data_IF_581711488383
#
_entry.id   IF_581711488383
#
_cell.length_a   1.000
_cell.length_b   1.000
_cell.length_c   1.000
_cell.angle_alpha   90.00
_cell.angle_beta   90.00
_cell.angle_gamma   90.00
#
_symmetry.space_group_name_H-M   'P 1'
#
loop_
_entity.id
_entity.type
_entity.pdbx_description
1 polymer ?
#
# COMPACT_ATOMS: atom_id res chain seq x y z
N UNK A 1 -4.44 -30.37 -6.60
CA UNK A 1 -5.14 -28.84 -5.70
C UNK A 1 -6.56 -28.94 -5.56
N UNK A 2 -7.39 -28.89 -4.73
CA UNK A 2 -8.81 -28.76 -4.36
C UNK A 2 -9.30 -27.38 -4.74
N UNK A 3 -10.28 -27.52 -5.93
CA UNK A 3 -10.35 -26.19 -5.99
C UNK A 3 -11.62 -25.52 -4.46
N UNK A 4 -11.26 -24.83 -4.10
CA UNK A 4 -11.78 -24.07 -3.26
C UNK A 4 -13.04 -23.36 -4.10
N UNK A 5 -14.14 -23.46 -3.59
CA UNK A 5 -15.56 -22.71 -4.24
C UNK A 5 -15.93 -21.83 -3.03
N UNK A 6 -15.80 -20.63 -3.22
CA UNK A 6 -16.54 -19.18 -3.00
C UNK A 6 -18.15 -18.99 -3.32
N UNK A 7 -18.85 -18.98 -2.40
CA UNK A 7 -19.98 -19.01 -2.26
C UNK A 7 -20.43 -17.38 -2.12
N UNK A 8 -19.48 -16.36 -2.22
CA UNK A 8 -20.00 -15.16 -2.60
C UNK A 8 -20.45 -14.37 -1.38
N UNK A 9 -20.83 -15.28 -0.08
CA UNK A 9 -21.72 -14.23 1.10
C UNK A 9 -20.42 -13.43 1.79
N UNK A 10 -20.77 -12.04 2.02
CA UNK A 10 -19.84 -11.63 2.66
C UNK A 10 -20.66 -10.62 3.95
N UNK A 11 -20.50 -10.80 5.11
CA UNK A 11 -20.48 -10.39 6.27
C UNK A 11 -19.55 -8.97 6.27
N UNK A 12 -20.50 -7.79 6.77
CA UNK A 12 -19.89 -6.42 7.00
C UNK A 12 -20.41 -6.49 9.15
N UNK A 13 -19.14 -5.97 9.35
CA UNK A 13 -19.32 -5.59 10.63
C UNK A 13 -18.88 -4.50 11.09
N UNK A 14 -19.28 -3.71 11.55
CA UNK A 14 -18.95 -2.49 11.93
C UNK A 14 -19.12 -2.20 13.60
N UNK A 15 -17.67 -2.17 14.14
CA UNK A 15 -17.93 -2.10 15.41
C UNK A 15 -17.26 -0.48 16.23
N UNK A 16 -18.22 0.52 16.22
CA UNK A 16 -18.25 1.48 16.52
C UNK A 16 -17.34 1.83 18.05
N UNK A 17 -17.40 1.02 18.24
CA UNK A 17 -16.44 1.32 20.06
C UNK A 17 -15.31 0.91 19.81
N UNK A 18 -14.86 0.32 18.77
CA UNK A 18 -13.46 0.29 18.24
C UNK A 18 -13.26 0.94 17.33
N UNK A 19 -13.99 1.63 16.32
CA UNK A 19 -13.52 2.62 15.30
C UNK A 19 -13.26 1.81 14.31
N UNK A 20 -13.37 0.69 14.08
CA UNK A 20 -13.17 -0.47 13.22
C UNK A 20 -14.86 -1.07 12.56
N UNK A 21 -14.11 -1.76 10.73
CA UNK A 21 -14.81 -2.14 10.47
C UNK A 21 -14.07 -3.75 10.03
N UNK A 22 -14.89 -4.77 10.26
CA UNK A 22 -14.34 -6.14 9.80
C UNK A 22 -15.48 -6.37 8.69
N UNK A 23 -14.55 -6.70 7.40
CA UNK A 23 -15.76 -7.94 6.36
C UNK A 23 -15.04 -9.53 5.86
N UNK A 24 -15.60 -10.23 5.87
CA UNK A 24 -15.92 -11.94 6.20
C UNK A 24 -16.20 -12.22 4.73
N UNK A 25 -15.67 -12.62 4.31
CA UNK A 25 -16.22 -13.73 3.16
C UNK A 25 -16.10 -14.96 4.02
N UNK A 26 -17.46 -15.79 3.78
CA UNK A 26 -17.57 -16.96 4.43
C UNK A 26 -16.84 -18.02 4.11
N UNK A 27 -16.18 -18.82 4.62
CA UNK A 27 -15.53 -20.23 4.10
C UNK A 27 -15.50 -21.05 5.44
N UNK A 28 -15.15 -22.49 5.45
CA UNK A 28 -14.86 -23.14 6.22
C UNK A 28 -13.68 -23.64 6.24
N UNK A 29 -12.84 -23.17 5.32
CA UNK A 29 -11.04 -22.93 4.93
C UNK A 29 -10.34 -22.78 6.03
N UNK A 30 -8.98 -23.14 6.60
CA UNK A 30 -8.30 -22.53 7.55
C UNK A 30 -8.14 -21.42 6.69
N UNK A 31 -7.86 -20.16 7.33
CA UNK A 31 -7.37 -18.77 6.95
C UNK A 31 -5.83 -18.46 8.08
N UNK A 32 -5.27 -17.97 7.61
CA UNK A 32 -3.88 -17.52 7.82
C UNK A 32 -4.28 -15.68 8.10
N UNK A 33 -3.96 -15.43 9.27
CA UNK A 33 -4.11 -13.99 9.50
C UNK A 33 -2.91 -13.19 9.38
N UNK A 34 -2.73 -12.21 8.82
CA UNK A 34 -1.51 -11.18 8.98
C UNK A 34 -2.20 -9.30 8.94
N UNK A 35 -1.01 -9.55 9.66
CA UNK A 35 -0.83 -7.54 9.80
C UNK A 35 -0.22 -7.41 8.74
N UNK A 36 -1.33 -6.39 7.92
CA UNK A 36 -0.55 -5.62 6.69
C UNK A 36 -0.05 -4.77 7.30
N UNK A 37 -0.76 -3.82 7.98
CA UNK A 37 -0.33 -2.60 8.32
C UNK A 37 -1.14 -2.21 9.81
N UNK A 38 -0.59 -0.70 10.08
CA UNK A 38 -1.35 -0.36 11.14
C UNK A 38 -2.45 -0.19 10.96
N UNK A 39 -3.73 -0.78 11.79
CA UNK A 39 -4.98 -0.59 11.24
C UNK A 39 -5.68 -1.21 9.87
N UNK A 40 -4.79 -2.63 9.72
CA UNK A 40 -5.20 -3.00 8.48
C UNK A 40 -4.85 -4.48 8.83
N UNK A 41 -6.01 -5.49 8.99
CA UNK A 41 -5.21 -6.86 9.04
C UNK A 41 -6.08 -7.56 8.02
N UNK A 42 -5.51 -8.72 7.53
CA UNK A 42 -6.53 -9.82 6.06
C UNK A 42 -5.92 -10.87 6.47
N UNK A 43 -6.88 -11.80 6.19
CA UNK A 43 -7.11 -13.35 6.21
C UNK A 43 -7.10 -14.07 5.25
N UNK A 44 -6.25 -14.97 4.69
CA UNK A 44 -6.08 -15.65 3.52
C UNK A 44 -6.44 -17.18 3.44
N UNK A 45 -7.27 -17.75 2.77
CA UNK A 45 -7.14 -19.27 2.74
C UNK A 45 -5.69 -19.89 2.46
N UNK A 46 -5.25 -20.77 3.19
CA UNK A 46 -3.67 -21.35 3.28
C UNK A 46 -3.26 -22.40 1.78
N UNK A 47 -4.62 -22.87 1.51
CA UNK A 47 -4.75 -23.67 0.67
C UNK A 47 -4.94 -23.46 -0.48
N UNK A 48 -5.52 -22.09 -1.05
CA UNK A 48 -6.30 -21.08 -2.10
C UNK A 48 -5.02 -19.69 -2.68
N UNK A 49 -4.40 -20.12 -3.02
CA UNK A 49 -2.73 -18.99 -3.32
C UNK A 49 -3.40 -18.10 -4.58
N UNK A 50 -4.63 -17.84 -5.07
CA UNK A 50 -5.45 -17.34 -6.11
C UNK A 50 -6.47 -16.97 -5.22
N UNK A 51 -6.92 -17.01 -4.40
CA UNK A 51 -8.35 -16.79 -4.10
C UNK A 51 -8.45 -14.99 -3.63
N UNK A 52 -9.79 -14.72 -3.01
CA UNK A 52 -9.54 -13.57 -2.43
C UNK A 52 -9.22 -13.59 -0.56
N UNK A 53 -9.31 -12.40 -0.06
CA UNK A 53 -9.40 -12.12 1.32
C UNK A 53 -10.38 -13.28 1.93
N UNK A 54 -10.35 -13.78 2.95
CA UNK A 54 -11.41 -14.02 3.91
C UNK A 54 -11.96 -13.33 5.21
N UNK A 55 -11.21 -12.55 5.11
CA UNK A 55 -11.38 -11.62 6.02
C UNK A 55 -10.31 -10.48 6.21
N UNK A 56 -11.43 -9.16 6.31
CA UNK A 56 -10.48 -8.10 6.40
C UNK A 56 -10.94 -7.22 7.49
N UNK A 57 -10.07 -6.36 8.22
CA UNK A 57 -10.34 -5.97 9.30
C UNK A 57 -9.41 -3.89 9.21
N UNK A 58 -10.03 -3.25 9.54
CA UNK A 58 -10.14 -1.87 8.98
C UNK A 58 -10.20 -0.97 10.15
N UNK A 59 -9.16 -0.33 10.81
CA UNK A 59 -9.59 0.60 11.46
C UNK A 59 -9.82 2.18 10.89
N UNK A 60 -11.22 2.50 11.28
CA UNK A 60 -11.82 3.65 10.73
C UNK A 60 -10.75 5.41 10.86
N UNK A 61 -10.92 5.91 9.78
CA UNK A 61 -10.18 7.33 9.86
C UNK A 61 -11.74 8.55 9.34
N UNK A 62 -11.36 9.37 9.80
CA UNK A 62 -12.22 10.48 9.94
C UNK A 62 -13.97 10.33 9.60
N UNK A 63 -14.47 8.72 10.60
CA UNK A 63 -15.39 7.88 10.68
C UNK A 63 -15.47 7.58 9.13
N UNK A 64 -14.51 7.29 8.22
CA UNK A 64 -14.95 6.37 7.05
C UNK A 64 -13.64 5.33 7.00
N UNK A 65 -13.81 4.16 5.92
CA UNK A 65 -12.86 3.23 5.79
C UNK A 65 -11.90 4.22 5.01
N UNK A 66 -10.17 4.13 4.90
CA UNK A 66 -9.64 4.85 4.23
C UNK A 66 -9.17 4.74 2.93
N UNK A 67 -9.01 5.41 2.03
CA UNK A 67 -9.79 5.35 0.40
C UNK A 67 -9.11 4.24 -0.36
N UNK A 68 -8.01 3.93 0.14
CA UNK A 68 -6.96 3.14 -0.66
C UNK A 68 -7.49 1.56 -0.28
N UNK A 69 -8.02 1.45 0.99
CA UNK A 69 -9.12 0.07 1.59
C UNK A 69 -10.22 -0.19 0.53
N UNK A 70 -10.60 1.37 0.19
CA UNK A 70 -12.13 1.22 -0.19
C UNK A 70 -11.76 0.66 -2.06
N UNK A 71 -10.54 0.91 -2.35
CA UNK A 71 -10.42 0.91 -3.67
C UNK A 71 -10.49 -0.75 -3.57
N UNK A 72 -9.22 -1.07 -2.84
CA UNK A 72 -9.11 -2.99 -2.84
C UNK A 72 -10.38 -3.82 -2.32
N UNK A 73 -11.44 -2.98 -1.88
CA UNK A 73 -12.67 -3.45 -1.68
C UNK A 73 -13.62 -3.42 -3.02
N UNK A 74 -13.26 -2.56 -3.95
CA UNK A 74 -14.11 -2.36 -5.00
C UNK A 74 -15.19 -1.73 -4.48
N UNK A 75 -15.92 -1.15 -5.78
CA UNK A 75 -17.01 -0.09 -5.57
C UNK A 75 -18.41 -0.14 -4.97
N UNK A 76 -18.67 -1.15 -4.68
CA UNK A 76 -20.09 -2.14 -4.43
C UNK A 76 -19.73 -2.13 -2.72
N UNK A 77 -19.03 -3.33 -2.67
CA UNK A 77 -18.68 -3.45 -1.07
C UNK A 77 -17.97 -2.16 -0.64
N UNK A 78 -16.98 -1.30 -1.35
CA UNK A 78 -16.95 -0.01 -0.10
C UNK A 78 -17.71 0.54 -0.25
N UNK A 79 -19.28 1.05 -1.33
CA UNK A 79 -20.46 1.44 -1.01
C UNK A 79 -21.38 0.69 0.42
N UNK A 80 -21.29 -0.39 0.55
CA UNK A 80 -22.23 -1.11 1.64
C UNK A 80 -21.16 -0.73 2.54
N UNK A 81 -20.09 -0.90 2.96
CA UNK A 81 -19.61 -0.36 3.95
C UNK A 81 -19.68 0.65 4.75
N UNK A 82 -19.63 1.81 3.59
CA UNK A 82 -19.87 3.48 4.15
C UNK A 82 -20.90 3.35 4.28
N UNK A 83 -22.08 2.52 4.03
CA UNK A 83 -23.73 2.72 4.37
C UNK A 83 -23.94 2.51 5.89
N UNK A 84 -23.23 1.24 6.35
CA UNK A 84 -23.17 0.68 7.45
C UNK A 84 -22.63 1.95 8.27
N UNK A 85 -21.77 2.25 8.15
CA UNK A 85 -20.78 3.16 8.79
C UNK A 85 -21.82 4.53 9.33
N UNK A 86 -22.67 4.82 7.94
CA UNK A 86 -23.11 5.77 8.44
C UNK A 86 -24.38 5.75 8.95
N UNK A 87 -24.99 4.28 8.61
CA UNK A 87 -26.45 4.18 9.59
C UNK A 87 -25.98 4.00 11.30
N UNK A 88 -24.56 3.77 11.85
CA UNK A 88 -24.23 3.93 12.91
C UNK A 88 -24.75 2.04 13.20
N UNK A 89 -24.95 1.23 12.27
CA UNK A 89 -25.58 -0.05 12.74
C UNK A 89 -24.34 -1.20 12.61
N UNK A 90 -24.65 -1.93 13.28
CA UNK A 90 -23.65 -3.28 13.29
C UNK A 90 -23.01 -3.69 12.24
N UNK A 91 -23.62 -3.52 11.06
CA UNK A 91 -23.07 -3.79 9.37
C UNK A 91 -24.33 -4.98 8.83
N UNK A 92 -24.07 -5.98 7.91
CA UNK A 92 -24.84 -6.47 7.24
C UNK A 92 -24.53 -7.29 6.64
N UNK A 93 -25.07 -8.24 5.72
CA UNK A 93 -24.51 -9.17 4.71
C UNK A 93 -24.99 -8.65 3.20
N UNK A 94 -23.88 -9.29 2.20
CA UNK A 94 -23.78 -8.62 1.18
C UNK A 94 -23.69 -10.48 0.09
N UNK A 95 -23.98 -10.23 -1.18
CA UNK A 95 -24.05 -11.25 -2.22
C UNK A 95 -23.16 -11.03 -3.30
N UNK A 96 -22.33 -11.55 -3.27
CA UNK A 96 -21.14 -11.52 -4.55
C UNK A 96 -21.24 -11.97 -5.57
N UNK A 97 -21.43 -11.55 -6.78
CA UNK A 97 -21.11 -12.27 -8.20
C UNK A 97 -19.74 -13.25 -7.89
N UNK A 98 -19.36 -14.17 -8.90
CA UNK A 98 -18.19 -14.35 -9.28
C UNK A 98 -17.23 -13.64 -10.02
N UNK A 99 -17.63 -13.02 -10.53
CA UNK A 99 -16.81 -11.48 -10.67
C UNK A 99 -16.40 -10.45 -9.84
N UNK A 100 -17.15 -10.24 -8.88
CA UNK A 100 -16.94 -9.40 -7.66
C UNK A 100 -16.05 -10.47 -7.19
N UNK A 101 -16.11 -11.61 -6.24
CA UNK A 101 -14.91 -12.39 -5.55
C UNK A 101 -13.58 -12.22 -6.68
N UNK A 102 -13.42 -12.53 -8.00
CA UNK A 102 -12.73 -12.67 -8.71
C UNK A 102 -11.91 -11.38 -8.40
N UNK A 103 -12.78 -9.97 -8.63
CA UNK A 103 -11.77 -9.08 -8.29
C UNK A 103 -11.30 -8.35 -7.25
N UNK A 104 -11.82 -9.30 -5.85
CA UNK A 104 -11.29 -8.97 -4.23
C UNK A 104 -10.29 -9.65 -4.87
N UNK A 105 -10.09 -11.03 -5.39
CA UNK A 105 -8.96 -11.46 -5.29
C UNK A 105 -7.35 -11.24 -6.06
N UNK A 106 -8.02 -10.95 -7.21
CA UNK A 106 -6.79 -9.52 -8.55
C UNK A 106 -6.52 -8.99 -7.38
N UNK A 107 -7.32 -7.93 -6.73
CA UNK A 107 -6.89 -6.80 -6.36
C UNK A 107 -6.38 -6.74 -5.04
N UNK A 108 -6.42 -8.18 -3.79
CA UNK A 108 -5.58 -8.63 -2.70
C UNK A 108 -4.25 -9.64 -3.17
N UNK A 109 -4.36 -9.86 -4.28
CA UNK A 109 -3.41 -10.82 -4.91
C UNK A 109 -1.53 -10.46 -4.12
N UNK A 110 -1.39 -9.06 -4.18
CA UNK A 110 -0.31 -8.42 -3.56
C UNK A 110 -0.09 -8.78 -2.19
N UNK A 111 -1.16 -8.69 -1.20
CA UNK A 111 -0.61 -8.89 0.42
C UNK A 111 -1.38 -10.45 0.41
N UNK A 112 -1.80 -11.01 -0.46
CA UNK A 112 -1.90 -12.47 -0.47
C UNK A 112 -0.21 -13.39 -0.45
N UNK A 113 -0.09 -12.99 -1.32
CA UNK A 113 1.61 -13.41 -1.57
C UNK A 113 2.44 -13.13 -0.18
N UNK A 114 1.99 -12.01 0.31
CA UNK A 114 3.18 -11.27 1.67
C UNK A 114 3.21 -12.29 2.89
N UNK A 115 1.25 -12.55 2.80
CA UNK A 115 0.58 -13.60 4.31
C UNK A 115 0.94 -14.72 3.83
N UNK A 116 0.44 -15.48 2.94
CA UNK A 116 0.88 -16.89 2.42
C UNK A 116 2.18 -17.35 2.03
N UNK A 117 3.42 -16.63 2.39
CA UNK A 117 4.84 -17.13 1.98
C UNK A 117 6.01 -16.17 2.67
N UNK A 118 6.00 -16.02 4.17
CA UNK A 118 6.42 -14.83 5.39
C UNK A 118 8.18 -15.53 4.71
N UNK A 119 8.19 -16.71 4.61
CA UNK A 119 9.83 -16.88 4.74
C UNK A 119 10.67 -16.62 3.87
N UNK A 120 10.01 -16.02 2.23
CA UNK A 120 10.93 -15.23 1.52
C UNK A 120 10.88 -13.91 1.30
N UNK A 121 12.03 -13.04 2.14
CA UNK A 121 11.84 -11.65 2.34
C UNK A 121 11.11 -11.67 1.19
N UNK A 122 10.28 -10.46 1.23
CA UNK A 122 9.63 -9.34 -0.08
C UNK A 122 10.51 -9.60 -0.77
N UNK A 123 10.47 -9.88 -2.25
CA UNK A 123 11.62 -9.82 -3.03
C UNK A 123 11.74 -8.57 -3.74
N UNK A 124 12.75 -8.20 -3.47
CA UNK A 124 13.18 -6.72 -4.01
C UNK A 124 12.70 -6.82 -5.15
N UNK A 125 11.50 -5.83 -4.77
CA UNK A 125 10.42 -5.95 -6.03
C UNK A 125 9.69 -6.87 -6.57
N UNK A 126 8.27 -7.13 -5.50
CA UNK A 126 7.13 -7.62 -5.96
C UNK A 126 5.88 -7.49 -5.33
N UNK A 127 4.93 -6.48 -5.49
CA UNK A 127 4.28 -5.56 -6.26
C UNK A 127 2.73 -5.82 -6.05
N UNK A 128 2.31 -4.57 -6.05
CA UNK A 128 0.92 -3.86 -6.14
C UNK A 128 0.15 -4.70 -6.92
N UNK A 129 -1.52 -4.75 -7.72
CA UNK A 129 -2.01 -4.70 -8.89
C UNK A 129 -2.58 -3.08 -8.66
N UNK A 130 -2.29 -2.84 -10.21
CA UNK A 130 -2.74 -1.22 -10.63
C UNK A 130 -4.29 -1.31 -10.36
N UNK A 131 -4.72 -1.37 -9.08
CA UNK A 131 -6.45 -1.15 -8.59
C UNK A 131 -6.58 -0.15 -8.93
N UNK A 132 -8.01 0.29 -9.65
CA UNK A 132 -8.04 1.78 -9.79
C UNK A 132 -7.56 2.93 -9.57
N UNK A 133 -6.36 3.15 -10.02
CA UNK A 133 -5.25 4.15 -10.24
C UNK A 133 -4.56 3.68 -9.12
N UNK A 134 -4.83 3.02 -8.02
CA UNK A 134 -3.42 2.52 -6.87
C UNK A 134 -2.37 1.58 -6.93
N UNK A 135 -1.31 1.74 -6.78
CA UNK A 135 -0.45 0.62 -6.68
C UNK A 135 0.04 0.87 -5.07
N UNK A 136 0.60 -0.13 -4.40
CA UNK A 136 1.12 -0.29 -2.99
C UNK A 136 2.23 -1.36 -3.43
N UNK A 137 3.30 -0.69 -2.94
CA UNK A 137 4.40 -1.20 -2.41
C UNK A 137 4.47 -2.06 -0.96
N UNK A 138 4.32 -3.10 -0.57
CA UNK A 138 4.71 -3.69 0.54
C UNK A 138 5.95 -4.11 1.22
N UNK A 139 6.80 -3.49 1.36
CA UNK A 139 7.66 -4.23 2.33
C UNK A 139 9.17 -2.95 2.84
N UNK A 140 9.19 -2.66 3.27
CA UNK A 140 10.08 -1.83 4.24
C UNK A 140 11.07 -2.60 5.30
N UNK A 141 10.65 -3.60 5.83
CA UNK A 141 10.81 -4.62 6.74
C UNK A 141 12.49 -4.79 6.44
N UNK A 142 13.36 -3.95 7.37
CA UNK A 142 14.79 -3.92 6.62
C UNK A 142 15.19 -2.70 7.04
N UNK A 143 14.53 -1.49 7.02
CA UNK A 143 14.84 -0.22 7.48
C UNK A 143 15.49 0.36 8.28
N UNK A 144 14.87 -0.17 9.67
CA UNK A 144 15.79 -0.35 11.07
C UNK A 144 16.89 -1.29 11.41
N UNK A 145 16.85 -2.07 9.99
CA UNK A 145 18.21 -2.80 10.20
C UNK A 145 19.32 -2.06 9.13
N UNK A 146 19.00 -1.48 8.01
CA UNK A 146 19.62 -0.41 6.90
C UNK A 146 20.23 0.40 7.84
N UNK A 147 19.25 1.28 8.40
CA UNK A 147 19.53 2.06 9.48
C UNK A 147 20.75 2.29 10.68
N UNK A 148 20.61 0.73 11.56
CA UNK A 148 21.58 0.07 12.17
C UNK A 148 22.86 -0.33 11.64
N UNK A 149 22.90 -0.27 10.57
CA UNK A 149 24.80 -0.67 10.00
C UNK A 149 25.64 -0.05 10.28
N UNK A 150 27.05 -0.78 10.87
CA UNK A 150 27.93 -0.36 11.64
C UNK A 150 28.64 1.02 11.17
N UNK A 151 28.03 1.87 9.63
CA UNK A 151 28.59 2.73 8.90
C UNK A 151 27.88 4.08 9.02
N UNK A 152 26.75 4.19 9.76
CA UNK A 152 25.79 5.10 9.98
C UNK A 152 25.88 5.76 11.26
N UNK A 153 26.21 4.58 11.82
CA UNK A 153 27.22 4.88 13.71
C UNK A 153 28.53 6.27 13.73
N UNK A 154 28.90 6.57 13.05
CA UNK A 154 30.23 6.96 12.72
C UNK A 154 30.43 8.58 12.10
N UNK A 155 29.28 9.20 12.20
CA UNK A 155 29.03 10.94 11.95
C UNK A 155 28.16 11.86 12.65
N UNK A 156 27.94 11.33 13.98
CA UNK A 156 27.62 12.16 15.05
C UNK A 156 28.93 13.27 15.79
N UNK A 157 29.53 14.28 14.65
CA UNK A 157 30.65 15.16 15.89
C UNK A 157 31.65 15.43 14.46
N UNK A 158 30.59 16.23 13.63
CA UNK A 158 31.59 17.30 13.63
C UNK A 158 30.79 18.38 12.08
N UNK A 159 30.62 19.93 13.19
CA UNK A 159 29.79 20.88 12.08
C UNK A 159 30.85 21.85 11.64
N UNK A 160 31.08 21.17 10.14
CA UNK A 160 31.52 22.09 9.43
C UNK A 160 30.58 21.87 7.79
N UNK A 161 30.63 23.05 7.11
CA UNK A 161 29.60 22.76 6.03
C UNK A 161 29.64 21.98 4.91
N UNK A 162 28.29 21.46 5.11
CA UNK A 162 28.44 19.86 4.30
C UNK A 162 28.09 19.67 3.11
N UNK A 163 28.99 19.55 2.34
CA UNK A 163 28.17 18.82 0.69
C UNK A 163 27.19 17.76 1.13
N UNK A 164 26.18 17.87 0.52
CA UNK A 164 24.98 17.36 1.07
C UNK A 164 25.21 15.55 1.47
N UNK A 165 24.95 14.65 2.52
CA UNK A 165 25.61 13.32 3.08
C UNK A 165 25.08 12.66 1.99
N UNK A 166 25.74 11.78 1.73
CA UNK A 166 24.63 10.58 0.95
C UNK A 166 24.54 9.79 1.70
N UNK A 167 23.19 9.64 0.64
CA UNK A 167 22.09 8.31 1.19
C UNK A 167 22.39 7.02 2.03
N UNK A 168 21.57 7.31 3.24
CA UNK A 168 22.00 6.39 3.97
C UNK A 168 21.85 4.68 3.61
N UNK A 169 20.54 4.67 2.72
CA UNK A 169 20.47 3.64 1.73
C UNK A 169 20.16 4.13 0.35
N UNK A 170 20.30 3.06 -0.75
CA UNK A 170 19.77 3.33 -2.02
C UNK A 170 19.46 2.38 -2.78
N UNK A 171 18.23 2.11 -3.61
CA UNK A 171 18.09 0.83 -4.31
C UNK A 171 16.94 1.41 -6.00
N UNK A 172 16.53 0.37 -6.38
CA UNK A 172 15.89 1.08 -7.29
C UNK A 172 14.84 0.23 -7.02
N UNK A 173 13.58 0.43 -7.00
CA UNK A 173 12.25 -0.17 -7.13
C UNK A 173 11.46 -0.38 -9.09
N UNK A 174 10.95 -1.17 -9.04
CA UNK A 174 10.05 -1.17 -10.55
C UNK A 174 8.57 -0.87 -9.97
N UNK A 175 8.19 0.03 -10.82
CA UNK A 175 6.49 0.36 -10.93
C UNK A 175 5.70 -1.04 -11.70
N UNK A 176 4.53 -0.52 -11.72
CA UNK A 176 3.51 -2.12 -12.65
C UNK A 176 4.48 -1.16 -14.42
N UNK A 177 4.05 -1.59 -15.19
CA UNK A 177 4.45 -0.57 -16.62
C UNK A 177 2.79 -0.09 -16.70
N UNK A 178 2.17 -0.60 -16.56
CA UNK A 178 0.90 -0.38 -16.69
C UNK A 178 0.61 1.18 -15.35
N UNK A 179 0.99 1.03 -14.62
CA UNK A 179 1.04 2.51 -13.42
C UNK A 179 2.27 3.74 -14.18
N UNK A 180 3.03 2.80 -14.42
CA UNK A 180 4.11 3.89 -15.02
C UNK A 180 3.87 4.37 -16.62
N UNK A 181 2.85 3.91 -17.04
CA UNK A 181 2.31 4.20 -18.77
C UNK A 181 1.32 5.55 -18.65
N UNK A 182 0.41 4.81 -17.38
CA UNK A 182 -0.19 6.06 -16.96
C UNK A 182 -0.06 7.39 -16.60
N UNK A 183 0.79 7.37 -16.01
CA UNK A 183 1.65 8.68 -15.53
C UNK A 183 2.83 8.73 -16.45
N UNK A 184 2.87 8.41 -17.60
CA UNK A 184 4.39 8.71 -18.39
C UNK A 184 5.61 9.08 -18.08
N UNK A 185 6.18 7.86 -17.14
CA UNK A 185 7.22 7.82 -16.58
C UNK A 185 8.12 6.28 -17.11
N UNK A 186 9.21 5.74 -16.90
CA UNK A 186 10.12 4.68 -16.79
C UNK A 186 10.03 4.02 -15.49
N UNK A 187 9.19 2.98 -16.02
CA UNK A 187 9.03 1.83 -14.41
C UNK A 187 10.39 2.01 -13.67
N UNK A 188 11.57 2.34 -13.39
CA UNK A 188 12.38 2.32 -12.42
C UNK A 188 12.27 3.76 -11.94
N UNK A 189 11.97 3.63 -10.44
CA UNK A 189 12.14 4.33 -9.63
C UNK A 189 13.23 3.93 -8.53
N UNK A 190 14.09 5.23 -8.56
CA UNK A 190 14.83 5.32 -7.04
C UNK A 190 14.84 5.69 -5.95
N UNK A 191 14.60 5.23 -4.76
CA UNK A 191 14.59 5.63 -3.79
C UNK A 191 16.20 5.93 -3.00
N UNK A 192 15.91 6.85 -1.90
CA UNK A 192 16.94 7.10 -1.03
C UNK A 192 16.26 7.13 0.43
N UNK A 193 17.14 6.65 1.22
CA UNK A 193 16.38 7.37 2.45
C UNK A 193 17.83 8.31 3.72
N UNK A 194 17.32 8.86 4.45
CA UNK A 194 18.17 10.02 5.33
C UNK A 194 17.72 10.22 6.57
N UNK A 195 18.03 9.48 6.99
CA UNK A 195 17.92 10.18 8.70
C UNK A 195 17.76 11.37 9.09
N UNK A 196 16.42 12.01 9.63
CA UNK A 196 16.67 13.13 10.22
C UNK A 196 16.56 13.57 11.64
N UNK A 197 16.68 15.20 12.12
CA UNK A 197 17.26 14.94 13.35
C UNK A 197 15.29 14.82 13.99
N UNK A 198 15.64 14.44 15.80
CA UNK A 198 14.43 13.45 16.25
C UNK A 198 14.02 12.38 15.93
N UNK A 199 14.83 11.66 15.06
CA UNK A 199 14.38 10.38 14.97
C UNK A 199 13.63 9.99 13.35
N UNK A 200 13.20 10.98 13.18
CA UNK A 200 12.35 10.81 11.47
C UNK A 200 13.50 10.49 10.76
N UNK A 201 12.85 9.83 9.55
CA UNK A 201 13.59 9.93 8.70
C UNK A 201 13.01 10.54 6.80
N UNK A 202 13.69 10.99 6.08
CA UNK A 202 12.71 11.17 5.10
C UNK A 202 13.86 10.09 3.63
N UNK A 203 12.39 9.98 3.30
CA UNK A 203 12.37 8.97 1.65
C UNK A 203 12.49 9.90 0.62
N UNK A 204 13.68 9.88 -0.10
CA UNK A 204 13.65 10.56 -1.19
C UNK A 204 13.08 9.88 -2.47
N UNK A 205 12.16 9.82 -3.83
CA UNK A 205 11.90 8.93 -4.48
C UNK A 205 12.22 9.78 -6.34
N UNK A 206 12.91 9.11 -7.20
CA UNK A 206 13.09 9.55 -8.16
C UNK A 206 12.92 9.09 -8.97
N UNK A 207 11.82 9.60 -10.21
CA UNK A 207 11.72 8.65 -11.18
C UNK A 207 12.08 9.30 -12.66
N UNK A 208 12.42 8.83 -13.65
CA UNK A 208 12.50 9.03 -14.99
C UNK A 208 11.24 9.54 -15.62
N UNK A 209 11.07 10.98 -16.35
CA UNK A 209 9.97 11.04 -17.24
C UNK A 209 10.38 9.92 -18.64
N UNK A 210 8.92 9.36 -19.30
CA UNK A 210 9.35 8.54 -20.53
C UNK A 210 9.04 9.31 -21.53
N UNK A 211 8.80 10.95 -21.42
CA UNK A 211 8.51 11.74 -22.62
C UNK A 211 7.38 11.18 -23.45
N UNK A 212 6.43 11.01 -22.93
CA UNK A 212 4.95 10.70 -23.43
C UNK A 212 3.96 11.68 -23.06
N UNK A 213 3.06 11.99 -23.82
CA UNK A 213 1.84 12.71 -23.12
C UNK A 213 1.57 11.71 -21.33
N UNK A 214 1.50 12.42 -20.54
CA UNK A 214 0.99 11.53 -19.35
C UNK A 214 -0.73 12.10 -19.29
N UNK A 215 -1.52 11.47 -19.00
CA UNK A 215 -3.38 11.19 -18.71
C UNK A 215 -3.49 11.68 -16.94
N UNK A 216 -2.22 11.06 -16.33
CA UNK A 216 -2.21 11.16 -14.70
C UNK A 216 -1.03 12.05 -13.98
N UNK A 217 -1.01 12.38 -12.85
CA UNK A 217 0.47 12.38 -12.48
C UNK A 217 0.47 10.98 -11.51
N UNK A 218 1.88 10.71 -11.21
CA UNK A 218 2.18 10.01 -10.12
C UNK A 218 2.43 10.92 -8.37
N UNK A 219 1.78 9.90 -7.82
CA UNK A 219 1.88 10.40 -6.62
C UNK A 219 2.56 9.26 -6.00
N UNK A 220 3.29 9.29 -3.98
CA UNK A 220 3.39 8.61 -3.32
C UNK A 220 2.94 8.99 -1.92
N UNK A 221 2.27 7.60 -0.97
CA UNK A 221 2.37 8.12 0.19
C UNK A 221 2.87 7.10 1.03
N UNK A 222 3.33 7.16 2.39
CA UNK A 222 3.76 6.34 3.21
C UNK A 222 2.45 5.69 3.77
N UNK A 223 2.92 3.99 3.57
CA UNK A 223 1.71 2.73 3.88
C UNK A 223 1.72 2.95 5.35
N UNK A 224 1.20 4.09 6.23
CA UNK A 224 0.93 4.30 7.36
C UNK A 224 -0.58 4.24 8.38
N UNK A 225 -1.26 4.20 6.81
CA UNK A 225 -2.63 4.74 7.01
C UNK A 225 -3.33 6.79 6.88
N UNK A 226 -2.15 7.42 6.76
CA UNK A 226 -1.97 8.81 6.64
C UNK A 226 -3.53 9.65 5.80
N UNK A 227 -3.35 8.32 4.63
CA UNK A 227 -3.58 9.16 3.30
C UNK A 227 -3.08 10.04 2.98
N UNK A 228 -1.68 10.54 3.43
CA UNK A 228 -1.06 11.46 2.56
C UNK A 228 -0.66 11.14 1.55
N UNK A 229 -0.59 11.76 0.87
CA UNK A 229 0.35 11.90 -0.86
C UNK A 229 1.07 13.09 -1.56
N UNK A 230 2.15 12.80 -1.83
CA UNK A 230 3.32 13.58 -2.36
C UNK A 230 2.84 13.40 -3.92
N UNK A 231 2.93 14.26 -4.37
CA UNK A 231 2.95 15.05 -5.70
C UNK A 231 4.41 14.59 -6.70
N UNK A 232 4.57 13.68 -7.53
CA UNK A 232 6.21 13.90 -8.46
C UNK A 232 6.16 14.88 -9.10
N UNK A 233 6.75 16.25 -8.61
CA UNK A 233 7.34 17.32 -9.29
C UNK A 233 9.00 17.18 -9.98
N UNK A 234 8.60 17.73 -10.96
CA UNK A 234 9.62 17.78 -12.03
C UNK A 234 10.95 18.50 -11.17
N UNK A 235 11.96 18.49 -11.41
CA UNK A 235 13.60 18.65 -10.74
C UNK A 235 14.66 19.54 -11.90
N UNK A 236 14.94 20.44 -11.35
CA UNK A 236 16.21 20.66 -12.21
C UNK A 236 16.92 20.26 -13.32
N UNK A 237 17.37 18.52 -12.37
CA UNK A 237 17.73 17.94 -13.28
C UNK A 237 17.21 16.49 -14.09
N UNK A 238 15.81 16.75 -14.52
CA UNK A 238 15.19 16.60 -15.75
C UNK A 238 14.25 15.39 -15.48
N UNK A 239 14.65 14.76 -13.82
CA UNK A 239 13.74 13.30 -13.47
C UNK A 239 12.85 14.22 -11.97
N UNK A 240 11.74 13.11 -12.29
CA UNK A 240 10.44 13.28 -11.07
C UNK A 240 10.93 13.01 -9.92
N UNK A 241 10.32 14.01 -8.88
CA UNK A 241 11.02 13.91 -7.59
C UNK A 241 9.44 14.10 -6.15
N UNK A 242 9.45 12.88 -5.49
CA UNK A 242 8.57 13.24 -4.32
C UNK A 242 9.87 13.13 -3.10
N UNK A 243 8.62 13.56 -1.76
CA UNK A 243 9.72 13.58 -0.58
C UNK A 243 8.31 12.60 0.37
N UNK A 244 8.71 12.07 1.21
CA UNK A 244 8.24 11.32 2.15
C UNK A 244 8.93 11.56 3.48
N UNK A 245 8.21 12.05 4.82
CA UNK A 245 9.12 12.00 6.06
C UNK A 245 8.15 10.99 6.88
N UNK A 246 8.89 10.48 7.22
CA UNK A 246 8.01 9.08 8.36
C UNK A 246 9.08 9.14 9.56
N UNK A 247 8.08 9.66 10.76
CA UNK A 247 8.43 9.76 11.95
C UNK A 247 8.38 8.63 13.03
N UNK A 248 7.99 7.48 12.36
CA UNK A 248 8.16 6.29 12.91
C UNK A 248 8.54 4.90 12.27
N UNK A 249 8.59 3.52 12.11
CA UNK A 249 8.56 2.62 11.67
C UNK A 249 7.58 2.53 10.55
N UNK A 250 7.11 3.27 9.40
CA UNK A 250 6.15 3.06 8.00
C UNK A 250 6.60 1.31 7.79
N UNK A 251 5.39 0.66 7.25
CA UNK A 251 5.64 -0.53 6.81
C UNK A 251 5.94 -0.58 5.26
N UNK A 252 5.43 0.46 4.25
CA UNK A 252 5.73 0.33 2.89
C UNK A 252 5.44 1.61 2.65
N UNK A 253 5.92 1.82 1.04
CA UNK A 253 5.51 3.16 0.23
C UNK A 253 4.45 2.93 -0.79
N UNK A 254 3.59 3.70 -0.96
CA UNK A 254 2.07 3.41 -2.06
C UNK A 254 2.55 4.47 -3.03
N UNK A 255 2.08 3.97 -4.38
CA UNK A 255 2.01 4.76 -5.34
C UNK A 255 0.56 4.80 -5.71
N UNK A 256 0.14 5.94 -6.66
CA UNK A 256 -1.15 5.86 -7.40
C UNK A 256 -1.08 7.20 -8.23
N UNK A 257 -1.37 6.78 -9.83
CA UNK A 257 -1.93 7.65 -10.67
C UNK A 257 -2.83 8.53 -10.01
N UNK A 258 -3.14 10.09 -10.31
CA UNK A 258 -4.25 10.57 -10.43
C UNK A 258 -4.54 11.03 -11.60
N UNK A 259 -5.65 11.32 -12.23
CA UNK A 259 -6.25 11.46 -13.08
C UNK A 259 -6.34 13.31 -13.22
N UNK A 260 -5.19 13.84 -14.18
CA UNK A 260 -5.68 15.65 -14.48
C UNK A 260 -6.98 15.68 -14.70
N UNK A 261 -7.71 15.72 -13.81
CA UNK A 261 -9.20 16.94 -14.38
C UNK A 261 -8.68 17.79 -15.18
N UNK A 262 -9.18 17.72 -16.11
CA UNK A 262 -9.12 19.03 -17.55
C UNK A 262 -10.15 19.93 -16.71
N UNK A 263 -9.50 21.13 -16.40
CA UNK A 263 -10.43 22.04 -15.86
C UNK A 263 -11.06 22.55 -17.03
#
# INVERSE_FOLDING_TARGET
>A
MSVITWDGHLRIDHLPDRGTVAITLLTAEPTLEVQLRNGLVAGFVAADPEGPPTFVSVALRDNGVPDDVAELLGPRVAAAVADAIAAGGPGGWLELDLGEVDGLAEAWAPYRAVALEPAIPAPRGTLGAWAGELWTRLDLAGWAGALRGPELRFRSGESGEREADPPAAQEIWRLPDELAAAVGVAPEVTWTIRPLAGGAVEIGLAVRPAGGTANAVLQAGLDDGSQHWETFEPDPSGVLRARLVASGDPVGVRFRSESRRSA
#
